data_IF_897976383310
#
_entry.id   IF_897976383310
#
_cell.length_a   1.000
_cell.length_b   1.000
_cell.length_c   1.000
_cell.angle_alpha   90.00
_cell.angle_beta   90.00
_cell.angle_gamma   90.00
#
_symmetry.space_group_name_H-M   'P 1'
#
loop_
_entity.id
_entity.type
_entity.pdbx_description
1 polymer ?
#
# COMPACT_ATOMS: atom_id res chain seq x y z
N UNK A 1 -11.25 -17.20 8.91
CA UNK A 1 -11.23 -15.98 9.84
C UNK A 1 -9.71 -15.36 9.96
N UNK A 2 -9.38 -14.10 9.78
CA UNK A 2 -8.03 -13.85 9.59
C UNK A 2 -8.43 -12.57 10.69
N UNK A 3 -9.38 -12.15 10.93
CA UNK A 3 -9.31 -11.01 12.16
C UNK A 3 -8.21 -11.35 13.52
N UNK A 4 -7.67 -12.57 14.08
CA UNK A 4 -6.62 -12.64 14.90
C UNK A 4 -5.03 -12.04 13.76
N UNK A 5 -4.94 -12.32 12.80
CA UNK A 5 -3.57 -11.65 11.94
C UNK A 5 -3.88 -9.81 11.81
N UNK A 6 -5.02 -9.93 11.11
CA UNK A 6 -4.90 -8.44 11.22
C UNK A 6 -4.95 -7.61 12.60
N UNK A 7 -5.33 -8.08 13.70
CA UNK A 7 -5.23 -7.53 15.07
C UNK A 7 -3.40 -7.37 15.55
N UNK A 8 -3.14 -8.79 14.93
CA UNK A 8 -1.06 -8.86 15.11
C UNK A 8 -0.27 -7.92 14.47
N UNK A 9 -0.98 -7.34 13.18
CA UNK A 9 -0.24 -6.90 12.10
C UNK A 9 -0.67 -5.69 12.55
N UNK A 10 -1.51 -5.24 13.17
CA UNK A 10 -2.22 -3.93 13.52
C UNK A 10 -1.53 -3.44 14.75
N UNK A 11 -1.36 -4.13 15.73
CA UNK A 11 -0.31 -4.37 17.07
C UNK A 11 0.97 -4.03 16.91
N UNK A 12 1.59 -4.74 15.06
CA UNK A 12 3.33 -4.59 15.49
C UNK A 12 3.19 -3.01 14.46
N UNK A 13 2.55 -2.53 13.72
CA UNK A 13 2.30 -1.18 13.34
C UNK A 13 2.57 -0.23 14.25
N UNK A 14 1.45 0.05 15.53
CA UNK A 14 1.56 0.63 16.40
C UNK A 14 3.00 0.34 17.55
N UNK A 15 3.40 -0.42 17.47
CA UNK A 15 4.87 -0.78 18.26
C UNK A 15 6.07 -0.08 17.28
N UNK A 16 5.30 0.09 16.03
CA UNK A 16 7.16 1.15 15.45
C UNK A 16 6.83 2.23 15.47
N UNK A 17 7.95 3.02 16.00
CA UNK A 17 7.80 4.80 15.75
C UNK A 17 8.49 4.67 14.32
N UNK A 18 7.90 5.08 13.32
CA UNK A 18 7.90 5.56 11.94
C UNK A 18 8.48 6.66 11.82
N UNK A 19 9.14 7.67 12.47
CA UNK A 19 10.44 8.39 12.67
C UNK A 19 11.32 7.98 12.68
N UNK A 20 11.72 7.08 13.20
CA UNK A 20 12.41 6.04 13.89
C UNK A 20 13.24 4.76 12.85
N UNK A 21 12.28 4.17 12.31
CA UNK A 21 12.35 2.92 11.61
C UNK A 21 11.20 2.85 10.85
N UNK A 22 11.04 4.04 9.69
CA UNK A 22 10.30 3.91 8.51
C UNK A 22 9.79 3.23 7.42
N UNK A 23 11.26 2.29 7.50
CA UNK A 23 10.97 1.04 6.65
C UNK A 23 10.53 -0.01 7.37
N UNK A 24 10.53 -0.25 8.39
CA UNK A 24 10.37 -1.22 9.37
C UNK A 24 8.59 -0.98 9.64
N UNK A 25 8.41 0.02 9.70
CA UNK A 25 7.14 0.75 9.56
C UNK A 25 6.23 0.38 8.39
N UNK A 26 6.75 0.90 7.29
CA UNK A 26 6.38 0.61 5.56
C UNK A 26 6.19 -0.97 5.49
N UNK A 27 7.25 -2.19 5.73
CA UNK A 27 7.24 -3.12 5.61
C UNK A 27 5.88 -3.79 6.33
N UNK A 28 5.53 -2.89 7.94
CA UNK A 28 4.73 -3.84 8.59
C UNK A 28 2.82 -3.23 7.84
N UNK A 29 3.13 -1.79 7.72
CA UNK A 29 1.95 -1.07 7.19
C UNK A 29 0.90 -2.10 5.63
N UNK A 30 2.23 -2.60 4.59
CA UNK A 30 2.18 -3.40 3.59
C UNK A 30 1.62 -4.57 4.12
N UNK A 31 1.98 -5.14 5.13
CA UNK A 31 1.07 -6.56 5.54
C UNK A 31 0.09 -6.72 6.30
N UNK A 32 0.01 -5.04 6.56
CA UNK A 32 -1.79 -5.21 7.42
C UNK A 32 -2.62 -5.27 5.75
N UNK A 33 -2.32 -4.26 4.69
CA UNK A 33 -2.52 -3.92 3.55
C UNK A 33 -3.29 -5.49 2.96
N UNK A 34 -2.73 -6.30 3.12
CA UNK A 34 -1.90 -7.66 2.45
C UNK A 34 -3.31 -8.49 2.98
N UNK A 35 -3.27 -8.44 4.82
CA UNK A 35 -4.64 -8.67 5.23
C UNK A 35 -5.94 -8.68 5.08
N UNK A 36 -5.74 -7.38 5.21
CA UNK A 36 -6.70 -6.81 4.67
C UNK A 36 -7.46 -7.08 3.28
N UNK A 37 -6.66 -7.42 2.30
CA UNK A 37 -7.10 -7.54 0.71
C UNK A 37 -7.07 -9.09 0.70
N UNK A 38 -6.61 -10.12 2.02
CA UNK A 38 -6.89 -10.85 1.56
C UNK A 38 -7.91 -11.53 2.33
N UNK A 39 -8.42 -10.80 3.20
CA UNK A 39 -10.15 -10.31 3.98
C UNK A 39 -11.26 -10.34 2.73
N UNK A 40 -11.02 -9.53 2.08
CA UNK A 40 -12.08 -9.53 0.99
C UNK A 40 -12.60 -7.84 1.53
N UNK A 41 -11.66 -7.15 2.18
CA UNK A 41 -11.77 -5.80 2.86
C UNK A 41 -11.19 -5.14 1.51
N UNK A 42 -11.13 -4.92 0.05
CA UNK A 42 -10.56 -4.25 -0.64
C UNK A 42 -10.41 -2.49 -0.64
N UNK A 43 -11.84 -2.31 -0.15
CA UNK A 43 -12.03 -0.52 0.00
C UNK A 43 -10.79 0.25 1.24
N UNK A 44 -11.39 -0.65 1.89
CA UNK A 44 -10.47 -0.15 3.07
C UNK A 44 -8.86 -0.97 3.07
N UNK A 45 -8.52 -1.99 2.46
CA UNK A 45 -7.06 -1.93 1.65
C UNK A 45 -6.47 -0.62 0.69
N UNK A 46 -7.22 -0.76 -0.25
CA UNK A 46 -7.08 0.90 -1.05
C UNK A 46 -6.88 2.01 -0.34
N UNK A 47 -7.68 2.10 1.00
CA UNK A 47 -7.23 3.73 1.28
C UNK A 47 -5.98 3.28 2.15
N UNK A 48 -5.74 2.50 3.05
CA UNK A 48 -4.37 2.17 3.77
C UNK A 48 -3.19 2.32 2.73
N UNK A 49 -3.12 1.68 1.38
CA UNK A 49 -2.46 1.69 0.74
C UNK A 49 -2.01 2.82 -0.06
N UNK A 50 -3.00 3.88 -0.41
CA UNK A 50 -2.48 5.22 -1.01
C UNK A 50 -1.49 5.92 -0.02
N UNK A 51 -1.09 6.50 1.02
CA UNK A 51 -0.60 6.84 1.53
C UNK A 51 1.02 6.79 1.70
N UNK A 52 0.71 4.82 1.36
CA UNK A 52 2.18 3.88 1.38
C UNK A 52 2.64 4.46 -0.14
N UNK A 53 2.11 4.33 -1.16
CA UNK A 53 2.34 3.81 -2.47
C UNK A 53 3.22 5.50 -2.55
N UNK A 54 2.16 6.65 -2.32
CA UNK A 54 2.62 8.13 -2.24
C UNK A 54 3.99 8.07 -1.26
N UNK A 55 3.98 7.77 -0.38
CA UNK A 55 5.46 7.57 0.17
C UNK A 55 6.90 6.73 -0.71
N UNK A 56 6.37 5.71 -1.09
CA UNK A 56 7.00 4.98 -2.13
C UNK A 56 7.30 5.87 -3.65
N UNK A 57 6.45 6.51 -4.06
CA UNK A 57 6.78 7.39 -5.21
C UNK A 57 7.40 8.68 -5.01
N UNK A 58 7.30 9.31 -3.50
CA UNK A 58 8.61 10.01 -3.13
C UNK A 58 10.27 9.90 -3.37
N UNK A 59 9.98 9.03 -2.47
CA UNK A 59 11.44 8.24 -2.78
C UNK A 59 11.69 7.06 -3.59
N UNK A 60 11.06 6.62 -4.81
CA UNK A 60 11.94 5.66 -5.94
C UNK A 60 11.63 5.02 -5.39
N UNK A 61 11.10 3.61 -4.58
CA UNK A 61 10.81 2.48 -4.01
C UNK A 61 9.71 2.09 -4.43
N UNK A 62 10.26 1.08 -5.61
CA UNK A 62 8.80 0.61 -6.38
C UNK A 62 8.97 -1.41 -5.86
N UNK A 63 9.62 -2.12 -5.13
CA UNK A 63 9.78 -3.43 -4.48
C UNK A 63 9.29 -2.89 -3.41
N UNK A 64 9.14 -2.16 -2.47
CA UNK A 64 8.37 -2.78 -1.20
C UNK A 64 6.74 -2.94 -2.05
N UNK A 65 6.12 -2.50 -2.37
CA UNK A 65 4.93 -2.58 -2.34
C UNK A 65 4.23 -4.35 -3.71
N UNK A 66 5.69 -4.30 -4.67
CA UNK A 66 5.75 -5.62 -5.31
C UNK A 66 5.84 -6.53 -4.15
N UNK A 67 6.85 -7.30 -3.45
CA UNK A 67 7.45 -7.61 -2.72
C UNK A 67 6.46 -8.38 -0.88
N UNK A 68 5.44 -6.92 -1.08
CA UNK A 68 4.41 -7.32 0.33
C UNK A 68 3.36 -8.39 -0.38
N UNK A 69 3.16 -9.14 -1.46
CA UNK A 69 2.48 -9.86 -2.09
C UNK A 69 1.43 -9.57 -3.14
N UNK A 70 0.76 -10.63 -3.73
CA UNK A 70 0.08 -10.46 -5.03
C UNK A 70 -1.16 -9.69 -4.53
N UNK A 71 -1.66 -9.97 -3.38
CA UNK A 71 -2.47 -8.95 -3.62
C UNK A 71 -2.47 -7.53 -3.33
N UNK A 72 -1.44 -7.09 -2.53
CA UNK A 72 -1.23 -5.99 -2.80
C UNK A 72 -0.80 -5.63 -3.93
N UNK A 73 0.52 -6.02 -4.78
CA UNK A 73 0.31 -6.16 -6.03
C UNK A 73 -1.04 -5.87 -6.77
N UNK A 74 -2.16 -6.41 -6.44
CA UNK A 74 -3.04 -6.07 -7.63
C UNK A 74 -3.93 -4.57 -7.17
N UNK A 75 -3.93 -4.39 -5.67
CA UNK A 75 -4.86 -3.67 -5.24
C UNK A 75 -3.75 -2.06 -5.88
N UNK A 76 -2.34 -2.53 -5.93
CA UNK A 76 -1.66 -1.03 -6.39
C UNK A 76 -2.01 -0.61 -7.50
N UNK A 77 -2.06 -2.09 -8.49
CA UNK A 77 -2.42 -1.51 -10.24
C UNK A 77 -4.38 -0.83 -10.24
N UNK A 78 -5.24 -1.07 -9.54
CA UNK A 78 -6.05 0.00 -9.18
C UNK A 78 -6.31 0.91 -8.58
N UNK A 79 -5.22 1.52 -7.58
CA UNK A 79 -5.63 3.00 -7.14
C UNK A 79 -5.74 4.01 -7.91
N UNK A 80 -5.60 3.85 -9.34
CA UNK A 80 -6.23 5.08 -10.34
C UNK A 80 -7.30 4.97 -10.10
N UNK A 81 -7.68 3.77 -10.78
CA UNK A 81 -9.36 4.17 -10.30
C UNK A 81 -10.28 4.26 -9.32
N UNK A 82 -9.54 4.13 -8.17
CA UNK A 82 -9.95 3.93 -6.84
C UNK A 82 -9.69 5.72 -6.56
N UNK A 83 -9.02 6.49 -7.27
CA UNK A 83 -8.30 7.73 -6.92
C UNK A 83 -9.75 8.11 -7.97
N UNK A 84 -10.00 8.39 -9.13
CA UNK A 84 -10.61 8.74 -10.11
C UNK A 84 -12.35 8.93 -9.27
N UNK A 85 -12.96 8.11 -8.03
CA UNK A 85 -13.76 8.14 -7.73
C UNK A 85 -13.79 9.82 -6.75
N UNK A 86 -12.55 9.98 -5.95
CA UNK A 86 -12.37 11.08 -5.03
C UNK A 86 -11.83 12.48 -5.24
N UNK A 87 -12.04 12.57 -6.66
CA UNK A 87 -11.65 13.92 -7.19
C UNK A 87 -10.71 14.89 -7.18
N UNK A 88 -9.58 14.29 -6.92
CA UNK A 88 -8.17 14.97 -6.90
C UNK A 88 -7.17 14.47 -8.20
N UNK A 89 -7.04 14.08 -9.09
CA UNK A 89 -6.67 13.05 -9.92
C UNK A 89 -5.41 14.30 -10.09
N UNK A 90 -5.03 15.32 -10.60
CA UNK A 90 -3.86 16.26 -10.88
C UNK A 90 -2.99 16.64 -9.49
N UNK A 91 -3.40 16.28 -8.35
CA UNK A 91 -2.80 16.28 -7.27
C UNK A 91 -1.15 14.92 -7.43
N UNK A 92 -1.79 13.83 -7.97
CA UNK A 92 -0.76 12.83 -8.11
C UNK A 92 0.02 12.60 -9.06
N UNK A 93 0.60 13.30 -9.59
CA UNK A 93 1.65 13.19 -11.16
C UNK A 93 2.62 12.37 -10.58
N UNK A 94 3.18 12.50 -9.53
CA UNK A 94 4.30 11.74 -9.18
C UNK A 94 3.68 10.48 -8.94
N UNK A 95 2.66 9.91 -8.22
CA UNK A 95 2.15 9.21 -7.66
C UNK A 95 1.88 7.89 -9.21
N UNK A 96 0.81 8.82 -10.55
CA UNK A 96 1.14 8.56 -11.61
C UNK A 96 2.19 7.88 -12.27
N UNK A 97 3.29 8.52 -12.36
CA UNK A 97 4.71 7.85 -13.13
C UNK A 97 4.97 6.48 -12.01
N UNK A 98 4.54 6.99 -10.95
CA UNK A 98 4.96 5.49 -10.25
C UNK A 98 4.47 4.33 -10.21
N UNK A 99 2.98 4.79 -10.53
CA UNK A 99 2.53 3.48 -10.94
C UNK A 99 2.68 3.10 -11.97
N UNK A 100 3.04 3.82 -13.11
CA UNK A 100 3.17 3.67 -14.68
C UNK A 100 4.29 2.57 -14.30
N UNK A 101 5.69 3.29 -13.99
CA UNK A 101 6.79 2.13 -13.33
C UNK A 101 6.17 0.89 -12.93
N UNK A 102 5.54 0.80 -11.77
CA UNK A 102 4.90 -0.35 -11.15
C UNK A 102 4.06 -1.18 -12.20
N UNK A 103 3.34 -1.25 -13.13
CA UNK A 103 2.92 -1.68 -14.04
C UNK A 103 3.82 -2.84 -14.60
N UNK A 104 4.62 -2.29 -15.14
CA UNK A 104 6.20 -2.71 -16.14
C UNK A 104 6.58 -3.75 -15.37
N UNK A 105 6.97 -3.73 -13.93
CA UNK A 105 7.57 -4.29 -13.08
C UNK A 105 6.99 -5.65 -13.18
N UNK A 106 7.63 -7.00 -13.19
CA UNK A 106 7.59 -8.40 -12.87
C UNK A 106 7.26 -8.30 -11.45
N UNK A 107 6.23 -9.31 -11.24
CA UNK A 107 5.80 -9.44 -9.73
C UNK A 107 6.40 -10.94 -9.79
#
# INVERSE_FOLDING_TARGET
DLAPVYERAHALIESIDRRVRPRAFLHAALLQVNVLATMGQEDEALTELLPLAEQCARIGLIRPVLDAGPAVSRLARRLRTHLLGRADAAAYTGLNEYLDELEKQPT
#
